data_IF_186256030253
#
_entry.id   IF_186256030253
#
_cell.length_a   1.000
_cell.length_b   1.000
_cell.length_c   1.000
_cell.angle_alpha   90.00
_cell.angle_beta   90.00
_cell.angle_gamma   90.00
#
_symmetry.space_group_name_H-M   'P 1'
#
loop_
_entity.id
_entity.type
_entity.pdbx_description
1 polymer ?
#
# COMPACT_ATOMS: atom_id res chain seq x y z
N UNK A 1 7.44 -6.46 0.10
CA UNK A 1 7.74 -5.72 0.44
C UNK A 1 7.58 -4.54 0.56
N UNK A 2 6.77 -3.83 1.91
CA UNK A 2 6.21 -2.55 2.29
C UNK A 2 4.61 -2.63 1.69
N UNK A 3 4.00 -3.84 2.01
CA UNK A 3 3.24 -3.79 2.14
C UNK A 3 2.22 -3.24 3.10
N UNK A 4 1.43 -1.95 2.62
CA UNK A 4 0.50 -1.42 4.08
C UNK A 4 -0.93 -2.03 3.98
N UNK A 5 -1.53 -2.28 5.17
CA UNK A 5 -2.40 -3.10 6.13
C UNK A 5 -1.85 -4.42 5.19
N UNK A 6 -0.85 -5.08 5.23
CA UNK A 6 -0.67 -6.43 5.03
C UNK A 6 -1.05 -7.28 6.27
N UNK A 7 -0.95 -7.06 7.80
CA UNK A 7 -1.43 -7.96 9.01
C UNK A 7 -2.59 -7.83 8.69
N UNK A 8 -3.68 -6.68 8.48
CA UNK A 8 -5.10 -6.70 8.63
C UNK A 8 -6.03 -6.98 7.95
N UNK A 9 -5.44 -6.96 6.47
CA UNK A 9 -6.17 -6.93 5.61
C UNK A 9 -6.97 -8.33 5.22
N UNK A 10 -8.04 -8.08 4.95
CA UNK A 10 -8.91 -9.45 4.33
C UNK A 10 -8.66 -9.39 3.29
N UNK A 11 -8.56 -9.23 2.31
CA UNK A 11 -8.13 -8.78 0.83
C UNK A 11 -6.79 -8.42 0.15
N UNK A 12 -6.17 -8.83 -0.73
CA UNK A 12 -4.99 -8.63 -1.08
C UNK A 12 -5.07 -8.04 -2.51
N UNK A 13 -4.61 -7.20 -3.35
CA UNK A 13 -4.33 -7.15 -4.97
C UNK A 13 -2.53 -7.28 -5.28
N UNK A 14 -2.90 -8.63 -5.48
CA UNK A 14 -1.30 -9.00 -6.14
C UNK A 14 -0.98 -9.35 -7.65
N UNK A 15 -0.14 -8.14 -7.87
CA UNK A 15 0.35 -8.16 -8.99
C UNK A 15 1.93 -9.20 -9.40
N UNK A 16 1.54 -10.42 -10.11
CA UNK A 16 2.82 -11.72 -10.44
C UNK A 16 3.08 -11.77 -12.40
N UNK A 17 4.55 -11.84 -12.33
CA UNK A 17 4.43 -12.56 -13.58
C UNK A 17 3.58 -13.94 -14.08
N UNK A 18 3.10 -13.67 -15.09
CA UNK A 18 2.50 -15.13 -15.74
C UNK A 18 2.50 -15.13 -16.72
N UNK A 19 3.45 -14.31 -17.46
CA UNK A 19 4.49 -14.57 -18.95
C UNK A 19 6.05 -13.55 -18.64
N UNK A 20 7.15 -14.55 -18.10
CA UNK A 20 8.08 -14.05 -18.45
C UNK A 20 8.70 -13.36 -19.73
N UNK A 21 8.20 -13.96 -20.63
CA UNK A 21 8.91 -13.29 -22.49
C UNK A 21 8.08 -12.05 -22.70
N UNK A 22 6.87 -11.79 -21.92
CA UNK A 22 6.46 -10.57 -22.76
C UNK A 22 6.68 -9.37 -22.08
N UNK A 23 7.39 -9.71 -20.74
CA UNK A 23 8.03 -8.07 -20.33
C UNK A 23 6.92 -7.45 -19.45
N UNK A 24 6.82 -6.27 -19.37
CA UNK A 24 5.75 -5.49 -18.85
C UNK A 24 4.56 -6.30 -18.98
N UNK A 25 4.42 -6.77 -20.62
CA UNK A 25 2.72 -7.14 -20.70
C UNK A 25 2.63 -8.59 -20.13
N UNK A 26 3.63 -9.21 -19.36
CA UNK A 26 3.37 -10.06 -18.67
C UNK A 26 3.25 -10.44 -17.46
N UNK A 27 2.95 -8.99 -17.23
CA UNK A 27 2.47 -9.24 -15.55
C UNK A 27 0.78 -9.31 -15.46
N UNK A 28 0.18 -10.19 -14.83
CA UNK A 28 -1.14 -9.94 -14.18
C UNK A 28 -1.34 -10.01 -12.94
N UNK A 29 -2.79 -8.96 -12.59
CA UNK A 29 -3.21 -8.44 -11.28
C UNK A 29 -4.43 -9.80 -10.78
N UNK A 30 -4.14 -10.00 -9.23
CA UNK A 30 -5.22 -11.18 -8.29
C UNK A 30 -5.58 -10.17 -7.49
N UNK A 31 -7.04 -10.59 -7.25
CA UNK A 31 -7.62 -10.06 -5.89
C UNK A 31 -7.80 -11.33 -4.98
N UNK A 32 -7.22 -11.68 -4.20
CA UNK A 32 -6.59 -12.21 -3.05
C UNK A 32 -7.16 -12.52 -1.60
N UNK A 33 -8.08 -13.26 -1.03
CA UNK A 33 -8.08 -13.43 0.30
C UNK A 33 -6.99 -13.79 1.33
N UNK A 34 -6.69 -13.15 1.92
CA UNK A 34 -5.22 -13.33 2.67
C UNK A 34 -5.45 -14.33 4.08
N UNK A 35 -6.63 -14.94 4.03
CA UNK A 35 -6.61 -16.35 4.57
C UNK A 35 -6.43 -17.55 3.29
N UNK A 36 -6.29 -17.24 2.17
CA UNK A 36 -5.98 -18.10 1.62
C UNK A 36 -4.45 -18.74 1.71
N UNK A 37 -4.62 -20.20 1.39
CA UNK A 37 -3.19 -20.77 2.19
C UNK A 37 -2.00 -20.33 1.22
N UNK A 38 -0.63 -20.20 1.91
CA UNK A 38 0.58 -19.85 0.99
C UNK A 38 0.22 -18.17 1.34
N UNK A 39 -0.63 -17.77 1.86
CA UNK A 39 -0.14 -16.23 2.54
C UNK A 39 0.28 -16.11 3.54
N UNK A 40 1.37 -15.60 3.52
CA UNK A 40 2.15 -15.20 4.64
C UNK A 40 2.84 -13.70 5.25
N UNK A 41 2.40 -13.72 6.53
CA UNK A 41 3.34 -12.33 7.18
C UNK A 41 4.30 -12.41 7.77
N UNK A 42 5.18 -12.06 7.59
CA UNK A 42 7.15 -12.41 7.19
C UNK A 42 6.96 -11.67 8.28
N UNK A 43 6.66 -10.24 8.61
CA UNK A 43 7.30 -9.43 9.25
C UNK A 43 6.12 -8.46 9.12
N UNK A 44 6.19 -7.51 10.33
CA UNK A 44 5.81 -5.99 10.52
C UNK A 44 6.98 -4.84 10.62
N UNK A 45 7.23 -4.36 9.69
CA UNK A 45 8.22 -3.28 9.57
C UNK A 45 8.04 -2.20 10.51
N UNK A 46 9.33 -1.72 11.17
CA UNK A 46 9.33 -0.61 12.03
C UNK A 46 9.89 0.51 11.45
N UNK A 47 9.19 1.42 11.28
CA UNK A 47 9.27 2.39 10.78
C UNK A 47 9.68 3.94 11.93
N UNK A 48 9.77 4.74 10.83
CA UNK A 48 10.14 6.17 11.58
C UNK A 48 9.10 6.54 12.22
N UNK A 49 7.58 6.56 11.38
CA UNK A 49 6.35 7.05 11.78
C UNK A 49 5.44 6.26 11.23
N UNK A 50 4.00 7.18 11.30
CA UNK A 50 2.96 5.94 10.70
C UNK A 50 2.45 4.67 11.65
N UNK A 51 2.63 4.89 12.82
CA UNK A 51 2.73 3.04 13.58
C UNK A 51 1.70 2.81 13.95
N UNK A 52 0.62 3.22 13.95
CA UNK A 52 -1.02 3.19 13.35
C UNK A 52 -1.64 2.00 12.48
N UNK A 53 -0.55 2.10 11.28
CA UNK A 53 -0.71 1.86 9.85
C UNK A 53 0.46 0.60 9.66
N UNK A 54 0.12 -0.58 10.03
CA UNK A 54 0.89 -1.88 9.49
C UNK A 54 1.64 -1.52 8.17
N UNK A 55 3.11 -2.04 8.21
CA UNK A 55 3.19 -2.13 6.71
C UNK A 55 4.12 -3.13 7.04
N UNK A 56 3.99 -4.32 5.76
CA UNK A 56 4.14 -5.78 6.09
C UNK A 56 5.28 -6.17 5.21
N UNK A 57 6.31 -6.90 5.42
CA UNK A 57 6.94 -8.07 4.47
C UNK A 57 5.76 -9.24 4.30
N UNK A 58 5.20 -9.60 2.79
CA UNK A 58 4.53 -10.08 2.50
C UNK A 58 5.56 -11.61 1.89
N UNK A 59 5.15 -13.04 2.17
CA UNK A 59 5.12 -14.17 1.44
C UNK A 59 4.14 -14.80 0.92
N UNK A 60 4.27 -15.43 -0.33
CA UNK A 60 3.74 -16.41 -1.06
C UNK A 60 4.20 -17.65 -1.44
N UNK A 61 4.12 -19.08 -0.50
CA UNK A 61 4.29 -19.90 -0.72
C UNK A 61 3.21 -21.06 -0.85
N UNK A 62 3.68 -21.96 -1.79
CA UNK A 62 2.70 -22.52 -2.59
C UNK A 62 1.21 -22.28 -2.80
N UNK A 63 1.10 -21.09 -2.78
CA UNK A 63 0.03 -19.91 -2.49
C UNK A 63 -1.08 -20.62 -4.17
N UNK A 64 -1.93 -20.81 -4.01
CA UNK A 64 -2.90 -21.34 -5.47
C UNK A 64 -4.02 -20.01 -5.51
N UNK A 65 -3.73 -19.81 -6.41
CA UNK A 65 -4.66 -19.17 -6.64
C UNK A 65 -5.73 -19.23 -8.40
N UNK A 66 -6.87 -19.35 -8.32
CA UNK A 66 -7.77 -19.41 -9.76
C UNK A 66 -8.06 -18.06 -10.36
N UNK A 67 -7.91 -18.97 -11.71
CA UNK A 67 -8.54 -17.90 -12.76
C UNK A 67 -9.17 -16.61 -12.61
N UNK A 68 -10.27 -17.05 -11.93
CA UNK A 68 -11.61 -16.42 -11.83
C UNK A 68 -11.14 -14.93 -10.60
N UNK A 69 -10.23 -15.32 -10.10
CA UNK A 69 -9.51 -14.18 -9.05
C UNK A 69 -8.60 -13.01 -9.73
N UNK A 70 -8.48 -12.99 -11.30
CA UNK A 70 -7.83 -12.43 -12.23
C UNK A 70 -8.29 -11.27 -12.14
N UNK A 71 -8.33 -9.96 -11.94
CA UNK A 71 -8.89 -8.77 -12.22
C UNK A 71 -8.33 -8.21 -13.78
N UNK A 72 -8.87 -8.25 -14.43
CA UNK A 72 -8.74 -8.01 -15.55
C UNK A 72 -7.92 -9.09 -16.58
N UNK A 73 -7.55 -8.73 -17.46
CA UNK A 73 -7.00 -9.58 -18.32
C UNK A 73 -5.53 -10.10 -18.14
N UNK A 74 -5.22 -11.19 -18.97
CA UNK A 74 -3.80 -11.82 -18.57
C UNK A 74 -3.37 -10.40 -19.29
N UNK A 75 -2.28 -10.29 -19.09
CA UNK A 75 -0.84 -9.50 -19.11
C UNK A 75 -1.27 -7.79 -18.70
N UNK A 76 -2.76 -7.41 -18.19
CA UNK A 76 -3.10 -5.64 -17.99
C UNK A 76 -2.63 -5.38 -16.71
N UNK A 77 -1.92 -6.22 -16.36
CA UNK A 77 -1.52 -5.59 -14.38
C UNK A 77 -0.47 -4.84 -14.43
N UNK A 78 0.34 -4.75 -15.23
CA UNK A 78 1.26 -3.45 -15.36
C UNK A 78 0.42 -2.01 -15.17
N UNK A 79 -0.53 -2.30 -16.45
CA UNK A 79 -1.51 -1.04 -16.74
C UNK A 79 -2.63 -0.49 -15.48
N UNK A 80 -3.09 -1.20 -14.74
CA UNK A 80 -3.92 -1.68 -13.51
C UNK A 80 -3.15 -1.25 -12.15
N UNK A 81 -1.85 -1.80 -12.39
CA UNK A 81 -1.00 -1.28 -10.87
C UNK A 81 -0.97 0.59 -11.22
N UNK A 82 -0.29 0.98 -12.56
CA UNK A 82 -0.32 2.40 -13.11
C UNK A 82 -1.61 3.20 -12.60
N UNK A 83 -2.50 2.47 -13.43
CA UNK A 83 -3.99 3.40 -13.01
C UNK A 83 -4.10 3.68 -11.52
N UNK A 84 -4.10 2.78 -10.49
CA UNK A 84 -3.99 2.66 -9.60
C UNK A 84 -3.17 3.51 -8.61
N UNK A 85 -1.87 3.79 -8.95
CA UNK A 85 -0.87 4.88 -8.59
C UNK A 85 -1.50 6.14 -8.80
N UNK A 86 -1.75 6.89 -9.97
CA UNK A 86 -2.31 7.98 -10.61
C UNK A 86 -3.63 8.59 -9.30
N UNK A 87 -4.90 7.50 -8.90
CA UNK A 87 -5.56 7.94 -7.88
C UNK A 87 -5.09 7.91 -6.16
N UNK A 88 -4.50 6.95 -6.41
CA UNK A 88 -3.50 7.08 -5.09
C UNK A 88 -2.33 8.08 -4.84
N UNK A 89 -2.00 8.99 -5.59
CA UNK A 89 -0.72 10.19 -5.42
C UNK A 89 -2.04 11.52 -4.68
N UNK A 90 -3.56 11.18 -5.71
CA UNK A 90 -4.01 12.60 -4.97
C UNK A 90 -4.58 12.32 -3.52
N UNK A 91 -4.45 11.35 -3.33
CA UNK A 91 -4.95 11.06 -1.65
C UNK A 91 -3.63 11.17 -0.61
N UNK A 92 -2.90 10.70 -1.19
CA UNK A 92 -1.37 10.66 -0.51
C UNK A 92 -0.89 12.55 -0.10
N UNK A 93 -1.01 13.39 -1.34
CA UNK A 93 -1.24 14.64 -1.65
C UNK A 93 -1.89 15.17 -0.32
N UNK A 94 -3.44 14.71 -0.24
CA UNK A 94 -4.24 15.43 0.25
C UNK A 94 -3.66 15.13 1.89
N UNK A 95 -2.86 13.69 2.29
CA UNK A 95 -2.63 13.39 3.00
C UNK A 95 -1.70 14.40 3.86
N UNK A 96 -0.16 14.62 3.01
CA UNK A 96 0.61 15.55 3.41
C UNK A 96 0.02 17.11 4.26
N UNK A 97 -1.02 17.69 3.01
CA UNK A 97 -1.52 18.67 2.87
C UNK A 97 -2.13 18.97 4.52
N UNK A 98 -2.87 17.81 4.86
CA UNK A 98 -3.76 17.67 6.58
C UNK A 98 -2.94 17.95 7.41
N UNK A 99 -1.73 17.21 7.46
CA UNK A 99 -0.65 16.97 8.10
C UNK A 99 0.19 17.98 8.63
N UNK A 100 0.46 19.16 7.50
CA UNK A 100 1.25 20.08 7.06
C UNK A 100 0.41 21.14 7.89
N UNK A 101 -0.98 21.43 7.59
CA UNK A 101 -1.86 22.58 8.05
C UNK A 101 -2.35 22.10 9.77
N UNK A 102 -2.46 20.96 9.71
CA UNK A 102 -2.35 20.75 11.36
C UNK A 102 -1.40 20.95 12.41
N UNK A 103 0.39 20.86 11.90
CA UNK A 103 1.16 21.14 12.34
C UNK A 103 1.66 22.66 12.43
N UNK A 104 1.11 23.46 11.16
CA UNK A 104 0.94 24.77 11.27
C UNK A 104 0.27 25.37 12.51
N UNK A 105 -1.26 25.10 12.24
CA UNK A 105 -2.17 25.18 13.60
C UNK A 105 -1.51 25.48 14.66
N UNK A 106 -1.32 24.16 15.02
CA UNK A 106 -0.76 23.82 16.91
C UNK A 106 0.74 24.71 16.92
N UNK A 107 1.37 25.05 15.94
CA UNK A 107 2.85 25.68 15.66
C UNK A 107 2.50 27.40 15.94
N UNK A 108 1.36 27.73 15.13
CA UNK A 108 0.74 29.15 15.13
C UNK A 108 0.12 29.71 16.39
N UNK A 109 -0.70 28.79 17.09
CA UNK A 109 -1.09 28.73 18.46
C UNK A 109 -0.34 28.95 19.34
N UNK A 110 0.23 28.22 19.59
CA UNK A 110 1.40 27.83 20.69
C UNK A 110 2.17 29.10 20.47
N UNK A 111 2.84 29.89 19.64
CA UNK A 111 3.58 31.04 19.17
C UNK A 111 2.84 31.94 19.38
N UNK A 112 1.47 32.21 19.37
CA UNK A 112 1.16 33.49 20.47
C UNK A 112 0.68 32.92 22.09
N UNK A 113 0.40 31.99 22.21
CA UNK A 113 0.24 32.15 23.85
C UNK A 113 1.86 32.10 24.53
N UNK A 114 2.52 31.75 23.62
CA UNK A 114 4.16 31.60 24.26
C UNK A 114 5.10 33.14 24.65
N UNK A 115 5.24 33.36 26.02
CA UNK A 115 5.85 34.65 26.39
C UNK A 115 7.55 33.86 26.58
N UNK A 116 8.67 34.75 25.78
CA UNK A 116 9.83 34.55 26.37
C UNK A 116 10.29 36.00 26.22
N UNK A 117 11.34 35.95 27.16
CA UNK A 117 12.51 37.79 27.15
C UNK A 117 11.18 38.43 27.95
N UNK A 118 10.20 38.41 28.49
CA UNK A 118 9.28 39.74 29.07
C UNK A 118 8.52 39.65 28.36
#
# INVERSE_FOLDING_TARGET
QFITSGQHAGTVIVFAVTDPEAGKRGISAFIVPTDTPGYQVVRVEDKLGQHASDTCQLAFEDMRVHESQRLGEEGEGYRIALANLEGGRIGIAAQAVGMARAAFEAARDYARDREAFG
#
